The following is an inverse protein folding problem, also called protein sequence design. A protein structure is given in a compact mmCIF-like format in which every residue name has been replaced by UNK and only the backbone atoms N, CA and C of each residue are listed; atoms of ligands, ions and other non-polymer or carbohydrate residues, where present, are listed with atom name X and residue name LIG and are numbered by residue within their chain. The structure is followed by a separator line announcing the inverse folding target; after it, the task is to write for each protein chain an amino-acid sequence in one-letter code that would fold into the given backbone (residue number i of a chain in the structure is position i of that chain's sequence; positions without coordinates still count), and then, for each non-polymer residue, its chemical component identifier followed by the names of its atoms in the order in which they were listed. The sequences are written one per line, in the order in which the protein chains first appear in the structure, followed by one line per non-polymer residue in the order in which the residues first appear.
data_IF_723301290493
#
_entry.id   IF_723301290493
#
_cell.length_a   1.000
_cell.length_b   1.000
_cell.length_c   1.000
_cell.angle_alpha   90.00
_cell.angle_beta   90.00
_cell.angle_gamma   90.00
#
_symmetry.space_group_name_H-M   'P 1'
#
loop_
_entity.id
_entity.type
_entity.pdbx_description
1 polymer ?
#
# COMPACT_ATOMS: atom_id res chain seq x y z
N UNK A 1 -4.57 -9.41 1.93
CA UNK A 1 -4.86 -9.82 0.32
C UNK A 1 -5.60 -8.68 -0.86
N UNK A 2 -5.81 -7.25 0.01
CA UNK A 2 -6.41 -6.59 -0.67
C UNK A 2 -5.73 -6.01 -1.66
N UNK A 3 -4.26 -5.34 -1.74
CA UNK A 3 -3.70 -4.71 -2.80
C UNK A 3 -3.38 -5.47 -3.81
N UNK A 4 -3.70 -7.12 -4.04
CA UNK A 4 -3.44 -7.91 -5.12
C UNK A 4 -4.55 -7.59 -5.80
N UNK A 5 -6.04 -8.22 -4.70
CA UNK A 5 -7.04 -8.57 -5.62
C UNK A 5 -7.88 -7.12 -5.81
N UNK A 6 -7.16 -6.04 -5.69
CA UNK A 6 -7.35 -4.86 -6.68
C UNK A 6 -6.41 -4.81 -7.75
N UNK A 7 -5.52 -5.72 -8.20
CA UNK A 7 -4.80 -6.04 -9.19
C UNK A 7 -3.57 -4.86 -9.14
N UNK A 8 -3.52 -4.33 -8.42
CA UNK A 8 -2.01 -3.32 -7.62
C UNK A 8 -0.76 -4.38 -7.19
N UNK A 9 0.42 -3.65 -7.23
CA UNK A 9 1.38 -4.08 -6.41
C UNK A 9 1.27 -3.45 -4.80
N UNK A 10 2.09 -4.32 -4.53
CA UNK A 10 2.45 -3.36 -3.27
C UNK A 10 4.40 -3.26 -2.82
N UNK A 11 4.30 -1.99 -1.74
CA UNK A 11 6.11 -1.54 -1.33
C UNK A 11 5.62 -1.83 -0.22
N UNK A 12 6.42 -2.96 0.78
CA UNK A 12 6.43 -3.22 2.01
C UNK A 12 7.49 -2.52 2.84
N UNK A 13 6.96 -1.44 3.45
CA UNK A 13 7.87 -0.30 4.60
C UNK A 13 7.29 -0.94 5.98
N UNK A 14 8.81 -1.15 6.09
CA UNK A 14 8.87 -1.02 7.65
C UNK A 14 8.74 -0.02 8.59
N UNK A 15 8.04 0.68 9.65
CA UNK A 15 7.51 1.89 10.14
C UNK A 15 8.75 2.04 11.10
N UNK A 16 9.49 0.95 11.37
CA UNK A 16 10.62 1.11 12.27
C UNK A 16 12.20 1.65 11.61
N UNK A 17 11.63 2.07 10.48
CA UNK A 17 13.27 2.86 9.67
C UNK A 17 12.51 4.88 9.70
N UNK A 18 14.14 4.77 9.62
CA UNK A 18 13.89 6.46 10.00
C UNK A 18 12.71 7.46 9.14
N UNK A 19 12.43 8.09 9.57
CA UNK A 19 11.33 8.94 8.36
C UNK A 19 12.35 9.30 7.50
N UNK A 20 13.07 9.49 7.50
CA UNK A 20 14.15 10.03 5.80
C UNK A 20 14.22 8.86 4.84
N UNK A 21 14.37 7.36 5.46
CA UNK A 21 13.81 6.67 4.87
C UNK A 21 12.77 5.82 4.17
N UNK A 22 12.09 6.19 4.63
CA UNK A 22 10.24 5.92 4.21
C UNK A 22 10.46 7.31 3.69
N UNK A 23 10.59 8.54 3.58
CA UNK A 23 9.79 9.47 2.63
C UNK A 23 10.65 9.17 1.20
N UNK A 24 12.03 8.80 1.18
CA UNK A 24 12.65 7.99 -0.01
C UNK A 24 11.85 6.94 -0.46
N UNK A 25 11.55 5.90 -0.10
CA UNK A 25 10.50 5.07 -0.54
C UNK A 25 9.53 5.53 -1.00
N UNK A 26 8.69 6.34 -0.40
CA UNK A 26 7.56 7.14 -0.77
C UNK A 26 7.95 8.05 -1.96
N UNK A 27 8.80 8.89 -2.13
CA UNK A 27 9.39 9.16 -3.14
C UNK A 27 9.43 8.45 -4.53
N UNK A 28 10.41 7.89 -4.37
CA UNK A 28 11.23 6.32 -5.82
C UNK A 28 9.98 5.75 -6.00
N UNK A 29 8.88 5.06 -5.16
CA UNK A 29 7.67 4.43 -5.61
C UNK A 29 6.41 5.44 -5.83
N UNK A 30 6.71 6.43 -5.91
CA UNK A 30 5.08 7.13 -6.06
C UNK A 30 3.80 6.29 -5.99
N UNK A 31 4.04 5.96 -4.48
CA UNK A 31 2.50 4.80 -4.37
C UNK A 31 1.32 6.15 -4.69
N UNK A 32 0.29 5.54 -4.89
CA UNK A 32 -1.61 6.46 -5.43
C UNK A 32 -1.96 6.42 -4.09
N UNK A 33 -1.49 5.47 -3.48
CA UNK A 33 -2.21 4.94 -1.70
C UNK A 33 -1.66 4.33 -0.90
N UNK A 34 -1.15 5.07 0.34
CA UNK A 34 -0.34 3.97 1.43
C UNK A 34 -1.36 3.62 2.21
N UNK A 35 -1.47 2.39 2.78
CA UNK A 35 -2.16 1.99 3.73
C UNK A 35 -1.39 2.32 5.48
N UNK A 36 -2.17 2.53 5.96
CA UNK A 36 -1.40 2.98 7.36
C UNK A 36 -2.27 2.23 8.67
N UNK A 37 -1.85 2.43 10.10
CA UNK A 37 -2.86 1.96 11.43
C UNK A 37 -2.86 3.69 11.62
N UNK A 38 -3.10 3.66 12.75
CA UNK A 38 -3.13 4.97 13.36
C UNK A 38 -2.03 5.19 14.21
N UNK A 39 -0.72 4.55 14.04
CA UNK A 39 0.12 4.75 14.74
C UNK A 39 0.97 5.00 13.54
N UNK A 40 1.02 5.05 12.48
CA UNK A 40 1.89 4.72 10.97
C UNK A 40 1.19 5.90 10.31
N UNK A 41 0.14 6.28 10.73
CA UNK A 41 -0.34 7.69 9.96
C UNK A 41 0.03 8.48 9.76
N UNK A 42 0.67 9.29 10.50
CA UNK A 42 1.97 10.92 9.88
C UNK A 42 3.10 10.00 9.04
N UNK A 43 3.41 8.89 8.62
CA UNK A 43 4.65 8.50 8.30
C UNK A 43 4.25 8.79 6.80
N UNK A 44 2.81 8.97 6.40
CA UNK A 44 2.51 8.41 4.65
C UNK A 44 2.93 9.78 3.72
N UNK A 45 3.03 11.21 5.20
CA UNK A 45 3.42 12.36 4.44
C UNK A 45 2.49 13.02 3.59
N UNK A 46 2.41 13.57 2.53
CA UNK A 46 1.20 13.97 2.02
C UNK A 46 0.35 13.43 0.49
N UNK A 47 0.92 11.52 0.99
CA UNK A 47 0.51 10.72 -0.01
C UNK A 47 -1.06 10.32 0.42
N UNK A 48 -2.04 10.21 -0.88
CA UNK A 48 -2.37 9.68 -0.09
C UNK A 48 -3.01 8.35 0.18
N UNK A 49 -3.60 8.82 1.95
CA UNK A 49 -3.44 7.33 2.95
C UNK A 49 -4.93 6.80 3.07
N UNK A 50 -5.42 5.72 3.21
CA UNK A 50 -5.98 5.00 4.39
C UNK A 50 -5.68 4.55 5.55
N UNK A 51 -6.24 4.87 6.49
CA UNK A 51 -6.45 4.01 8.19
C UNK A 51 -7.37 2.56 7.62
N UNK A 52 -6.53 1.39 8.16
CA UNK A 52 -6.98 0.06 7.97
C UNK A 52 -7.86 -0.05 8.95
N UNK A 53 -7.40 0.80 10.20
CA UNK A 53 -8.22 0.71 11.61
C UNK A 53 -9.17 1.08 11.19
N UNK A 54 -9.49 2.73 10.85
CA UNK A 54 -11.00 3.39 10.99
C UNK A 54 -12.01 3.34 9.67
N UNK A 55 -11.37 2.42 8.64
CA UNK A 55 -12.15 2.41 7.69
C UNK A 55 -13.59 1.08 7.85
N UNK A 56 -14.85 1.48 7.66
CA UNK A 56 -16.07 0.72 7.95
C UNK A 56 -16.38 -0.04 6.72
N UNK A 57 -15.14 -1.40 6.56
CA UNK A 57 -15.35 -2.75 5.81
C UNK A 57 -16.69 -3.23 6.00
N UNK A 58 -17.71 -3.49 6.92
CA UNK A 58 -18.53 -4.54 7.03
C UNK A 58 -19.55 -4.40 6.13
N UNK A 59 -19.67 -3.45 5.33
CA UNK A 59 -20.80 -3.57 4.35
C UNK A 59 -19.94 -4.21 2.85
N UNK A 60 -18.42 -4.13 2.77
CA UNK A 60 -18.10 -4.87 1.78
C UNK A 60 -17.93 -6.14 1.21
N UNK A 61 -18.43 -6.64 0.21
CA UNK A 61 -18.81 -7.42 -0.74
C UNK A 61 -17.39 -8.73 -0.62
N UNK A 62 -17.77 -9.73 0.05
CA UNK A 62 -17.21 -11.38 0.37
C UNK A 62 -16.49 -11.72 -0.89
N UNK A 63 -17.35 -11.30 -1.93
CA UNK A 63 -16.31 -11.71 -3.46
C UNK A 63 -15.34 -10.88 -4.15
N UNK A 64 -14.56 -12.15 -4.80
CA UNK A 64 -13.00 -11.12 -5.38
C UNK A 64 -13.79 -9.71 -6.84
N UNK A 65 -13.12 -8.85 -6.31
CA UNK A 65 -13.77 -8.05 -7.50
C UNK A 65 -13.10 -8.44 -8.70
N UNK A 66 -13.92 -8.50 -9.92
CA UNK A 66 -13.72 -8.19 -11.28
C UNK A 66 -12.61 -7.23 -11.81
N UNK A 67 -11.37 -7.28 -11.97
CA UNK A 67 -10.28 -6.19 -12.29
C UNK A 67 -10.02 -6.54 -14.04
N UNK A 68 -10.15 -5.69 -14.76
CA UNK A 68 -9.92 -5.66 -16.13
C UNK A 68 -8.73 -6.02 -16.62
N UNK A 69 -8.41 -6.55 -17.16
CA UNK A 69 -6.73 -7.14 -17.77
C UNK A 69 -5.62 -7.45 -16.39
N UNK A 70 -6.45 -7.96 -15.71
CA UNK A 70 -5.46 -8.49 -14.82
C UNK A 70 -5.15 -10.33 -14.91
N UNK A 71 -3.67 -10.09 -15.12
CA UNK A 71 -3.19 -11.25 -15.06
C UNK A 71 -1.56 -11.49 -14.07
N UNK A 72 -1.24 -12.81 -15.08
CA UNK A 72 0.37 -13.16 -14.06
C UNK A 72 1.54 -12.04 -14.52
N UNK A 73 1.18 -11.13 -15.46
CA UNK A 73 2.46 -10.68 -15.72
C UNK A 73 2.79 -9.30 -15.36
N UNK A 74 1.29 -9.37 -14.35
CA UNK A 74 1.82 -7.48 -13.81
C UNK A 74 1.91 -7.53 -12.22
N UNK A 75 2.83 -7.03 -11.52
CA UNK A 75 3.18 -6.69 -10.68
C UNK A 75 2.76 -7.21 -9.24
N UNK A 76 3.37 -8.27 -8.44
CA UNK A 76 2.79 -8.21 -7.41
C UNK A 76 2.93 -7.53 -6.12
N UNK A 77 4.42 -7.41 -6.13
CA UNK A 77 5.47 -6.58 -5.26
C UNK A 77 6.52 -5.57 -5.81
N UNK A 78 6.86 -4.62 -5.01
CA UNK A 78 8.74 -4.19 -5.20
C UNK A 78 8.88 -4.26 -4.18
N UNK A 79 10.51 -4.48 -3.49
CA UNK A 79 10.71 -4.91 -2.28
C UNK A 79 12.74 -3.93 -2.68
N UNK A 80 12.72 -3.06 -1.45
CA UNK A 80 13.54 -2.51 -2.24
C UNK A 80 15.03 -3.28 -1.14
N UNK A 81 16.26 -3.66 -1.64
CA UNK A 81 17.49 -3.97 -1.43
C UNK A 81 17.81 -2.92 -0.42
N UNK A 82 19.33 -3.02 0.07
CA UNK A 82 20.19 -2.14 0.38
C UNK A 82 21.20 -1.04 -0.34
N UNK A 83 20.94 -1.24 -2.08
CA UNK A 83 21.64 -0.70 -3.03
C UNK A 83 22.89 -2.39 -2.69
#
# INVERSE_FOLDING_TARGET
MAVLKAGAAYVPVDPVYPAERIAYLLQDSVPRVVLTENSTHELAGDTARVNIEQADWLGSSGNNPCVAALDAQKLAYVIYTSG
#
